data_IF_691709525015
#
_entry.id   IF_691709525015
#
_cell.length_a   1.000
_cell.length_b   1.000
_cell.length_c   1.000
_cell.angle_alpha   90.00
_cell.angle_beta   90.00
_cell.angle_gamma   90.00
#
_symmetry.space_group_name_H-M   'P 1'
#
loop_
_entity.id
_entity.type
_entity.pdbx_description
1 polymer ?
#
# COMPACT_ATOMS: atom_id res chain seq x y z
N UNK A 1 -2.67 -5.65 43.22
CA UNK A 1 -3.27 -5.73 41.85
C UNK A 1 -2.04 -5.06 41.02
N UNK A 2 -1.89 -6.13 40.61
CA UNK A 2 -0.34 -5.67 39.49
C UNK A 2 -1.13 -5.74 38.16
N UNK A 3 -1.68 -4.59 37.75
CA UNK A 3 -1.86 -4.84 35.90
C UNK A 3 -0.99 -5.17 35.15
N UNK A 4 -0.60 -6.06 35.02
CA UNK A 4 0.01 -6.47 33.97
C UNK A 4 -0.02 -6.16 32.79
N UNK A 5 0.41 -4.64 32.51
CA UNK A 5 0.47 -4.40 31.04
C UNK A 5 1.92 -5.10 30.50
N UNK A 6 1.72 -6.19 30.10
CA UNK A 6 2.49 -7.04 29.00
C UNK A 6 3.10 -5.61 28.83
N UNK A 7 4.18 -5.41 28.60
CA UNK A 7 4.64 -4.20 27.17
C UNK A 7 4.36 -4.91 25.61
N UNK A 8 3.80 -3.96 25.35
CA UNK A 8 2.77 -4.10 23.99
C UNK A 8 4.49 -4.21 22.91
N UNK A 9 3.82 -5.14 22.16
CA UNK A 9 4.93 -5.82 21.14
C UNK A 9 5.20 -4.47 20.13
N UNK A 10 6.06 -3.73 20.13
CA UNK A 10 6.99 -3.29 18.99
C UNK A 10 6.05 -3.69 17.30
N UNK A 11 6.75 -4.74 17.53
CA UNK A 11 5.92 -5.52 16.15
C UNK A 11 4.52 -5.10 15.98
N UNK A 12 3.55 -5.00 17.45
CA UNK A 12 2.46 -5.30 16.97
C UNK A 12 2.02 -3.44 16.59
N UNK A 13 3.06 -2.51 17.24
CA UNK A 13 2.63 -1.14 17.26
C UNK A 13 3.34 -1.10 15.96
N UNK A 14 4.40 -1.70 14.91
CA UNK A 14 4.53 -1.17 13.84
C UNK A 14 3.10 -1.22 13.15
N UNK A 15 2.49 -2.77 12.85
CA UNK A 15 1.58 -3.32 12.08
C UNK A 15 0.30 -2.16 12.28
N UNK A 16 -0.06 -1.92 13.16
CA UNK A 16 -0.77 -1.00 13.93
C UNK A 16 -0.75 0.56 12.78
N UNK A 17 0.77 1.26 12.77
CA UNK A 17 1.04 2.13 12.28
C UNK A 17 1.19 2.28 10.67
N UNK A 18 1.46 1.12 10.08
CA UNK A 18 1.49 1.01 9.09
C UNK A 18 0.03 0.78 8.31
N UNK A 19 -1.10 0.43 8.92
CA UNK A 19 -2.29 0.31 8.76
C UNK A 19 -2.93 1.87 8.78
N UNK A 20 -2.28 2.56 9.95
CA UNK A 20 -3.30 4.19 10.22
C UNK A 20 -2.45 5.26 8.44
N UNK A 21 -1.48 4.02 8.05
CA UNK A 21 -0.57 5.35 7.21
C UNK A 21 -1.49 4.95 6.19
N UNK A 22 -2.07 3.48 5.65
CA UNK A 22 -2.69 3.30 4.60
C UNK A 22 -3.77 3.72 4.13
N UNK A 23 -4.48 3.93 5.46
CA UNK A 23 -6.08 4.83 5.22
C UNK A 23 -5.96 5.95 5.45
N UNK A 24 -4.72 6.59 5.60
CA UNK A 24 -4.64 8.08 5.34
C UNK A 24 -4.48 8.49 4.32
N UNK A 25 -3.18 7.44 3.31
CA UNK A 25 -2.69 7.73 2.17
C UNK A 25 -3.34 7.23 0.99
N UNK A 26 -4.50 6.28 1.17
CA UNK A 26 -5.63 6.04 0.09
C UNK A 26 -5.17 6.60 -1.36
N UNK A 27 -5.15 8.28 -1.21
CA UNK A 27 -5.07 8.77 -2.91
C UNK A 27 -3.88 8.93 -3.29
N UNK A 28 -2.70 9.34 -3.09
CA UNK A 28 -1.56 8.72 -3.20
C UNK A 28 -1.40 7.22 -4.21
N UNK A 29 -1.50 6.58 -3.04
CA UNK A 29 -1.74 4.93 -3.23
C UNK A 29 -2.52 4.91 -4.61
N UNK A 30 -3.67 5.24 -4.95
CA UNK A 30 -4.63 5.25 -6.28
C UNK A 30 -4.17 5.70 -7.31
N UNK A 31 -3.19 6.92 -7.04
CA UNK A 31 -2.61 7.63 -7.91
C UNK A 31 -1.39 7.08 -8.60
N UNK A 32 -0.60 6.13 -7.46
CA UNK A 32 0.26 5.13 -8.20
C UNK A 32 -0.01 4.32 -8.95
N UNK A 33 -0.91 3.38 -8.70
CA UNK A 33 -1.52 1.95 -8.85
C UNK A 33 -1.89 2.88 -10.52
N UNK A 34 -2.72 4.00 -10.86
CA UNK A 34 -3.36 4.84 -11.89
C UNK A 34 -2.01 4.43 -13.11
N UNK A 35 -1.18 5.26 -12.44
CA UNK A 35 0.16 5.90 -13.33
C UNK A 35 0.58 4.58 -13.51
N UNK A 36 0.87 3.56 -12.77
CA UNK A 36 1.31 2.27 -13.28
C UNK A 36 0.33 1.67 -14.62
N UNK A 37 -1.09 1.61 -14.29
CA UNK A 37 -1.50 0.69 -15.26
C UNK A 37 -1.37 1.52 -16.28
N UNK A 38 -1.52 2.61 -16.48
CA UNK A 38 -1.39 3.79 -18.12
C UNK A 38 -0.24 3.48 -18.45
N UNK A 39 1.24 3.74 -17.62
CA UNK A 39 2.62 3.32 -18.22
C UNK A 39 2.69 1.89 -18.81
N UNK A 40 1.84 1.06 -18.01
CA UNK A 40 2.28 -0.43 -18.71
C UNK A 40 1.03 -1.07 -20.03
N UNK A 41 0.48 0.04 -20.28
CA UNK A 41 -0.89 0.20 -21.00
C UNK A 41 -1.07 1.23 -22.34
N UNK A 42 -0.34 1.41 -23.19
CA UNK A 42 0.25 2.50 -24.00
C UNK A 42 -0.52 3.16 -24.91
N UNK A 43 -1.79 2.21 -25.08
CA UNK A 43 -3.25 2.31 -25.42
C UNK A 43 -4.41 3.34 -24.67
N UNK A 44 -3.64 3.48 -23.29
CA UNK A 44 -4.81 4.32 -22.12
C UNK A 44 -4.14 6.13 -22.32
N UNK A 45 -5.70 7.05 -22.55
CA UNK A 45 -5.49 8.12 -22.37
C UNK A 45 -4.83 8.47 -21.09
N UNK A 46 -4.30 9.38 -20.42
CA UNK A 46 -4.11 10.25 -19.13
C UNK A 46 -5.40 10.58 -18.85
N UNK A 47 -6.88 10.84 -19.67
CA UNK A 47 -7.76 10.79 -19.17
C UNK A 47 -8.47 9.78 -18.57
N UNK A 48 -7.91 8.61 -18.61
CA UNK A 48 -8.53 6.95 -18.15
C UNK A 48 -7.95 7.00 -16.86
N UNK A 49 -6.20 7.75 -16.97
CA UNK A 49 -5.71 7.15 -15.80
C UNK A 49 -6.55 8.07 -14.19
N UNK A 50 -7.41 9.36 -14.82
CA UNK A 50 -7.86 9.69 -13.61
C UNK A 50 -9.39 8.82 -13.14
N UNK A 51 -10.10 8.34 -14.10
CA UNK A 51 -11.28 7.46 -13.77
C UNK A 51 -10.70 6.15 -13.20
N UNK A 52 -9.74 5.37 -14.03
CA UNK A 52 -8.90 4.47 -12.92
C UNK A 52 -8.72 5.36 -11.81
N UNK A 53 -8.33 6.19 -11.35
CA UNK A 53 -7.28 6.59 -9.92
C UNK A 53 -8.68 6.95 -8.73
N UNK A 54 -9.88 6.75 -9.43
CA UNK A 54 -11.16 7.28 -8.50
C UNK A 54 -12.00 5.92 -8.33
N UNK A 55 -11.74 5.30 -9.47
CA UNK A 55 -12.14 3.61 -9.12
C UNK A 55 -11.62 3.13 -8.18
N UNK A 56 -10.33 3.05 -7.92
CA UNK A 56 -9.36 2.13 -7.75
C UNK A 56 -9.65 2.79 -5.77
N UNK A 57 -9.91 4.33 -6.00
CA UNK A 57 -9.59 4.81 -4.18
C UNK A 57 -10.28 4.25 -3.49
N UNK A 58 -11.80 3.41 -4.36
CA UNK A 58 -12.74 2.95 -3.19
C UNK A 58 -12.30 1.63 -2.99
N UNK A 59 -11.76 0.71 -4.04
CA UNK A 59 -11.54 -0.64 -4.03
C UNK A 59 -10.28 -1.17 -3.43
N UNK A 60 -9.27 -0.49 -3.17
CA UNK A 60 -8.24 -0.69 -2.16
C UNK A 60 -8.51 -1.36 -1.59
N UNK A 61 -7.90 -2.97 -1.56
CA UNK A 61 -7.94 -3.94 -0.29
C UNK A 61 -6.14 -3.99 -0.01
N UNK A 62 -6.01 -4.08 1.22
CA UNK A 62 -4.77 -3.91 1.73
C UNK A 62 -3.98 -5.15 2.11
N UNK A 63 -2.77 -5.54 2.38
CA UNK A 63 -2.38 -6.90 2.97
C UNK A 63 -0.82 -6.42 3.16
N UNK A 64 -0.47 -6.83 4.32
CA UNK A 64 0.74 -6.49 4.93
C UNK A 64 1.40 -7.77 5.83
N UNK A 65 2.90 -7.23 5.33
CA UNK A 65 3.73 -8.57 5.53
C UNK A 65 4.08 -8.44 7.08
N UNK A 66 4.63 -9.55 7.54
CA UNK A 66 5.23 -9.13 9.26
C UNK A 66 6.19 -8.32 9.39
N UNK A 67 6.31 -7.40 10.75
CA UNK A 67 6.88 -6.59 10.63
C UNK A 67 8.05 -7.02 10.60
N UNK A 68 9.11 -6.36 9.71
CA UNK A 68 10.82 -6.96 9.83
C UNK A 68 11.37 -5.85 10.98
N UNK A 69 12.52 -6.19 12.00
CA UNK A 69 13.24 -5.80 13.23
C UNK A 69 14.37 -4.87 11.96
N UNK A 70 14.36 -3.64 12.11
CA UNK A 70 15.50 -3.28 11.15
C UNK A 70 16.87 -2.32 11.99
N UNK A 71 15.68 -2.16 13.67
CA UNK A 71 16.80 -1.71 14.48
C UNK A 71 15.99 -1.66 15.54
N UNK A 72 16.56 -0.95 16.75
CA UNK A 72 15.95 -0.90 18.26
C UNK A 72 14.12 -0.51 18.18
N UNK A 73 13.88 0.54 17.24
CA UNK A 73 12.56 1.21 17.19
C UNK A 73 12.57 1.03 16.12
N UNK A 74 13.10 0.13 14.59
CA UNK A 74 12.73 0.47 14.01
C UNK A 74 12.20 -0.45 12.74
N UNK A 75 10.94 -0.53 12.14
CA UNK A 75 10.63 -2.06 11.47
C UNK A 75 10.19 -1.69 9.75
N UNK A 76 10.39 -2.78 9.11
CA UNK A 76 10.02 -2.73 7.93
C UNK A 76 9.03 -3.41 7.76
N UNK A 77 7.69 -2.65 7.26
CA UNK A 77 6.95 -3.48 6.49
C UNK A 77 6.29 -3.12 4.90
N UNK A 78 6.11 -4.42 5.01
CA UNK A 78 5.35 -4.05 3.13
C UNK A 78 4.11 -4.06 3.07
N UNK A 79 3.45 -2.97 2.43
CA UNK A 79 1.86 -2.84 2.31
C UNK A 79 1.68 -3.31 1.26
N UNK A 80 0.94 -4.28 0.56
CA UNK A 80 0.54 -4.26 -0.80
C UNK A 80 -0.94 -3.65 -0.72
N UNK A 81 -0.66 -3.45 -1.78
CA UNK A 81 -2.49 -2.05 -1.92
C UNK A 81 -2.30 -3.54 -3.58
N UNK A 82 -3.59 -3.87 -3.29
CA UNK A 82 -4.74 -4.24 -4.42
C UNK A 82 -5.79 -4.13 -4.97
N UNK A 83 -6.13 -3.95 -5.90
CA UNK A 83 -7.68 -3.44 -6.55
C UNK A 83 -8.21 -4.09 -7.78
N UNK A 84 -9.38 -4.09 -8.36
CA UNK A 84 -9.91 -4.54 -9.65
C UNK A 84 -9.90 -3.08 -10.21
N UNK A 85 -9.05 -3.86 -11.87
CA UNK A 85 -9.40 -2.50 -12.56
C UNK A 85 -9.46 -2.66 -13.77
N UNK A 86 -10.62 -2.09 -14.64
CA UNK A 86 -11.44 -2.55 -15.79
C UNK A 86 -10.52 -1.61 -16.43
N UNK A 87 -10.48 -2.17 -17.36
CA UNK A 87 -9.52 -1.30 -19.00
C UNK A 87 -10.15 -1.85 -19.95
N UNK A 88 -11.01 -0.37 -20.47
CA UNK A 88 -11.78 -0.64 -21.95
C UNK A 88 -10.84 -1.76 -22.95
N UNK A 89 -11.69 -2.54 -23.63
CA UNK A 89 -11.18 -2.94 -24.87
C UNK A 89 -10.43 -4.32 -24.17
N UNK A 90 -9.80 -4.39 -23.06
CA UNK A 90 -8.98 -5.37 -22.51
C UNK A 90 -9.23 -6.46 -21.58
N UNK A 91 -10.15 -5.76 -20.90
CA UNK A 91 -11.28 -6.72 -19.76
C UNK A 91 -11.04 -6.45 -18.00
N UNK A 92 -11.20 -7.05 -17.29
CA UNK A 92 -10.94 -6.90 -16.32
C UNK A 92 -9.84 -7.82 -15.61
N UNK A 93 -8.93 -7.21 -15.04
CA UNK A 93 -7.42 -7.26 -13.48
C UNK A 93 -7.80 -6.83 -12.33
N UNK A 94 -6.59 -7.46 -11.85
CA UNK A 94 -6.28 -6.91 -10.54
C UNK A 94 -5.14 -6.24 -10.53
N UNK A 95 -5.36 -5.20 -10.15
CA UNK A 95 -3.91 -4.27 -10.30
C UNK A 95 -3.28 -4.53 -8.84
N UNK A 96 -2.02 -5.01 -8.78
CA UNK A 96 -1.44 -4.59 -7.00
C UNK A 96 -0.03 -3.92 -7.01
N UNK A 97 0.53 -3.44 -6.32
CA UNK A 97 1.47 -2.38 -6.46
C UNK A 97 2.35 -2.22 -4.63
N UNK A 98 3.13 -2.84 -3.97
CA UNK A 98 4.03 -2.43 -3.11
C UNK A 98 4.66 -1.01 -2.32
N UNK A 99 4.72 -1.26 -1.37
CA UNK A 99 4.75 0.47 -0.36
C UNK A 99 5.63 -0.25 0.83
N UNK A 100 7.38 -0.25 0.51
CA UNK A 100 8.08 -0.43 1.54
C UNK A 100 8.01 0.81 2.76
N UNK A 101 7.31 0.40 3.73
CA UNK A 101 7.42 1.35 4.74
C UNK A 101 8.33 1.22 5.94
N UNK A 102 9.15 2.20 6.44
CA UNK A 102 9.92 2.12 7.34
C UNK A 102 9.37 2.81 8.34
N UNK A 103 9.09 2.30 9.59
CA UNK A 103 8.21 2.54 10.63
C UNK A 103 8.85 2.97 12.12
N UNK A 104 8.87 4.03 12.86
CA UNK A 104 9.31 4.22 13.98
C UNK A 104 8.86 3.97 15.08
N UNK A 105 9.12 2.92 15.94
CA UNK A 105 7.83 2.92 17.09
C UNK A 105 7.71 3.77 18.24
N UNK A 106 8.71 4.33 18.11
CA UNK A 106 9.16 5.19 19.52
C UNK A 106 8.25 6.26 19.32
N UNK A 107 8.49 6.96 17.51
CA UNK A 107 7.57 8.29 17.25
C UNK A 107 6.72 7.95 16.85
N UNK A 108 5.87 6.96 16.92
CA UNK A 108 4.59 6.32 16.23
C UNK A 108 4.65 7.00 14.77
N UNK A 109 5.22 6.73 13.74
CA UNK A 109 4.90 7.47 12.52
C UNK A 109 5.65 6.40 11.04
N UNK A 110 5.11 6.33 10.38
CA UNK A 110 6.42 5.97 9.01
C UNK A 110 6.77 7.21 8.97
N UNK A 111 8.06 6.38 8.84
CA UNK A 111 9.68 8.12 8.77
C UNK A 111 10.03 7.83 6.90
N UNK A 112 9.56 6.82 6.71
CA UNK A 112 9.83 6.79 5.00
C UNK A 112 8.74 5.49 4.24
N UNK A 113 8.13 5.49 3.36
CA UNK A 113 7.26 5.18 2.66
C UNK A 113 8.25 5.25 0.97
N UNK A 114 8.66 3.88 0.19
CA UNK A 114 9.03 3.83 -1.06
C UNK A 114 8.09 3.60 -2.20
N UNK A 115 7.86 3.33 -3.15
CA UNK A 115 6.87 2.92 -3.82
C UNK A 115 7.58 1.62 -4.87
N UNK A 116 7.99 0.51 -4.44
CA UNK A 116 8.17 -0.37 -5.81
C UNK A 116 7.72 -0.56 -6.59
N UNK A 117 8.27 0.66 -7.80
CA UNK A 117 7.30 0.25 -9.01
C UNK A 117 7.77 -1.10 -9.98
N UNK A 118 8.63 -2.30 -9.31
CA UNK A 118 8.65 -2.91 -9.66
C UNK A 118 8.11 -4.14 -9.46
N UNK A 119 7.39 -4.00 -8.27
CA UNK A 119 6.61 -4.99 -7.64
C UNK A 119 5.48 -4.94 -8.14
N UNK A 120 5.25 -4.01 -9.33
CA UNK A 120 3.29 -3.86 -10.20
C UNK A 120 3.34 -5.24 -11.07
N UNK A 121 2.05 -5.39 -10.64
CA UNK A 121 1.53 -6.57 -11.88
C UNK A 121 0.08 -6.50 -11.68
N UNK A 122 -0.04 -6.41 -12.78
CA UNK A 122 -1.87 -6.86 -13.34
C UNK A 122 -1.76 -8.36 -13.81
N UNK A 123 -2.90 -9.05 -13.26
CA UNK A 123 -3.72 -10.24 -13.44
C UNK A 123 -4.85 -10.45 -13.84
N UNK A 124 -5.27 -10.97 -15.22
CA UNK A 124 -6.27 -10.77 -15.36
C UNK A 124 -7.65 -11.86 -14.75
N UNK A 125 -8.51 -11.04 -14.11
CA UNK A 125 -9.54 -11.95 -13.29
C UNK A 125 -10.62 -12.46 -14.09
#
# INVERSE_FOLDING_TARGET
MFCSCSPVDPAEIASKIAREWTANNIDVVSKGIAGQVVSNNPLLETTVAVVISNEIKQRIVWEYSHPNKLDENRYGVVATASTPVEIPLLGNYKASLNYNLEIDTKEKRVRNADIDASSFAMTKH
#
